data_IF_449866193151
#
_entry.id   IF_449866193151
#
_cell.length_a   1.000
_cell.length_b   1.000
_cell.length_c   1.000
_cell.angle_alpha   90.00
_cell.angle_beta   90.00
_cell.angle_gamma   90.00
#
_symmetry.space_group_name_H-M   'P 1'
#
loop_
_entity.id
_entity.type
_entity.pdbx_description
1 polymer ?
#
# COMPACT_ATOMS: atom_id res chain seq x y z
N UNK A 1 24.60 -23.98 15.40
CA UNK A 1 24.35 -22.64 14.59
C UNK A 1 23.98 -23.81 13.40
N UNK A 2 23.20 -23.50 12.45
CA UNK A 2 23.00 -24.84 11.19
C UNK A 2 23.78 -24.08 9.89
N UNK A 3 24.05 -24.57 8.78
CA UNK A 3 24.67 -23.80 7.75
C UNK A 3 23.62 -22.89 6.85
N UNK A 4 21.87 -23.10 7.28
CA UNK A 4 21.41 -22.60 7.12
C UNK A 4 21.00 -21.52 7.32
N UNK A 5 21.55 -20.87 9.09
CA UNK A 5 21.78 -19.86 9.83
C UNK A 5 22.73 -18.96 8.94
N UNK A 6 23.60 -19.40 8.33
CA UNK A 6 24.71 -18.69 7.76
C UNK A 6 24.13 -18.50 6.48
N UNK A 7 23.70 -19.20 5.59
CA UNK A 7 23.15 -18.83 3.98
C UNK A 7 22.25 -17.67 4.46
N UNK A 8 21.59 -17.59 5.14
CA UNK A 8 20.17 -16.42 5.90
C UNK A 8 21.34 -14.99 6.05
N UNK A 9 22.17 -15.33 6.96
CA UNK A 9 22.81 -13.98 7.11
C UNK A 9 23.80 -13.56 5.86
N UNK A 10 24.03 -14.22 4.97
CA UNK A 10 25.05 -13.75 3.92
C UNK A 10 23.81 -13.22 2.56
N UNK A 11 22.48 -13.99 2.40
CA UNK A 11 21.24 -12.87 1.97
C UNK A 11 20.85 -11.81 2.62
N UNK A 12 20.96 -11.16 3.62
CA UNK A 12 21.00 -9.46 4.16
C UNK A 12 22.15 -8.52 3.58
N UNK A 13 22.38 -8.33 2.38
CA UNK A 13 23.16 -7.45 2.55
C UNK A 13 22.34 -6.07 3.27
N UNK A 14 23.31 -5.16 4.06
CA UNK A 14 22.48 -4.16 4.34
C UNK A 14 23.19 -3.20 3.55
N UNK A 15 22.54 -2.46 3.46
CA UNK A 15 23.12 -1.53 2.25
C UNK A 15 24.22 -1.13 2.51
N UNK A 16 25.35 -0.67 1.81
CA UNK A 16 26.67 0.13 1.70
C UNK A 16 26.14 1.15 3.04
N UNK A 17 27.09 1.79 3.56
CA UNK A 17 26.98 2.45 4.51
C UNK A 17 26.88 4.16 3.89
N UNK A 18 25.87 4.81 3.78
CA UNK A 18 25.82 6.11 3.11
C UNK A 18 26.99 6.74 3.20
N UNK A 19 27.23 7.30 2.08
CA UNK A 19 28.73 8.22 2.06
C UNK A 19 28.25 9.40 2.75
N UNK A 20 28.98 9.79 3.80
CA UNK A 20 28.78 10.81 4.44
C UNK A 20 28.94 12.29 4.01
N UNK A 21 29.69 12.24 2.61
CA UNK A 21 30.00 13.40 1.79
C UNK A 21 28.10 13.34 0.73
N UNK A 22 26.94 12.40 0.82
CA UNK A 22 26.48 12.11 -0.26
C UNK A 22 25.25 13.07 0.53
N UNK A 23 24.97 14.06 -0.86
CA UNK A 23 23.34 14.76 0.09
C UNK A 23 22.10 13.95 0.09
N UNK A 24 21.56 13.76 0.98
CA UNK A 24 20.52 13.44 1.55
C UNK A 24 19.27 13.57 0.70
N UNK A 25 18.91 12.77 0.01
CA UNK A 25 17.62 12.16 -1.44
C UNK A 25 16.85 13.11 -0.19
N UNK A 26 16.42 13.96 -0.87
CA UNK A 26 14.83 14.86 -0.20
C UNK A 26 13.80 13.44 -0.48
N UNK A 27 12.74 13.81 1.08
CA UNK A 27 11.59 12.57 1.05
C UNK A 27 10.55 12.56 0.42
N UNK A 28 9.92 11.60 -0.27
CA UNK A 28 8.67 12.19 -1.15
C UNK A 28 7.71 11.08 -0.41
N UNK A 29 6.76 11.72 -0.87
CA UNK A 29 4.95 11.23 0.19
C UNK A 29 5.43 9.48 -0.16
N UNK A 30 5.00 8.51 0.73
CA UNK A 30 4.48 7.48 0.53
C UNK A 30 3.86 6.67 1.56
N UNK A 31 3.17 5.86 1.06
CA UNK A 31 2.20 4.80 1.88
C UNK A 31 2.21 3.58 2.39
N UNK A 32 2.17 3.25 3.15
CA UNK A 32 2.31 1.40 3.43
C UNK A 32 1.01 0.93 4.42
N UNK A 33 0.35 -0.28 3.88
CA UNK A 33 -0.60 -1.17 4.34
C UNK A 33 -0.08 -2.06 4.87
N UNK A 34 -0.50 -2.32 6.53
CA UNK A 34 -0.65 -3.51 7.18
C UNK A 34 -2.09 -4.43 6.68
N UNK A 35 -1.81 -5.39 5.94
CA UNK A 35 -3.16 -6.04 6.00
C UNK A 35 -3.06 -7.38 7.08
N UNK A 36 -4.11 -7.31 7.82
CA UNK A 36 -4.40 -8.64 8.92
C UNK A 36 -5.53 -8.86 9.02
N UNK A 37 -5.60 -10.45 9.31
CA UNK A 37 -6.59 -11.20 9.10
C UNK A 37 -6.73 -12.03 10.38
N UNK A 38 -7.79 -12.52 10.76
CA UNK A 38 -7.72 -13.67 12.10
C UNK A 38 -7.26 -15.07 11.58
N UNK A 39 -6.00 -15.36 12.21
CA UNK A 39 -5.23 -16.88 11.99
C UNK A 39 -6.32 -17.87 13.17
N UNK A 40 -5.59 -18.90 12.64
CA UNK A 40 -6.56 -20.13 13.56
C UNK A 40 -6.04 -19.98 15.27
N UNK A 41 -5.19 -19.63 15.68
CA UNK A 41 -4.61 -19.40 16.77
C UNK A 41 -3.75 -17.80 17.20
N UNK A 42 -3.36 -17.25 16.26
CA UNK A 42 -3.26 -15.94 16.48
C UNK A 42 -3.17 -15.29 15.33
N UNK A 43 -3.55 -13.27 15.25
CA UNK A 43 -3.57 -12.81 13.83
C UNK A 43 -2.43 -12.72 12.74
N UNK A 44 -2.42 -13.27 11.33
CA UNK A 44 -1.97 -12.82 10.38
C UNK A 44 -1.44 -11.80 9.77
N UNK A 45 -0.44 -11.12 9.39
CA UNK A 45 -0.17 -10.31 8.86
C UNK A 45 0.33 -10.45 7.11
N UNK A 46 -0.17 -9.85 6.08
CA UNK A 46 0.30 -10.41 4.94
C UNK A 46 1.52 -9.51 4.58
N UNK A 47 2.28 -10.08 4.30
CA UNK A 47 3.87 -9.71 3.59
C UNK A 47 4.35 -9.93 2.09
N UNK A 48 4.68 -9.14 1.31
CA UNK A 48 5.27 -9.36 0.08
C UNK A 48 6.81 -9.66 -0.14
N UNK A 49 7.58 -10.97 -0.50
CA UNK A 49 8.84 -10.72 -0.55
C UNK A 49 9.00 -9.75 -2.27
N UNK A 50 10.21 -8.93 -1.84
CA UNK A 50 10.80 -8.36 -3.24
C UNK A 50 11.41 -8.63 -3.86
N UNK A 51 11.74 -8.44 -5.43
CA UNK A 51 12.04 -9.40 -5.89
C UNK A 51 13.62 -8.99 -5.90
N UNK A 52 14.85 -10.36 -6.25
CA UNK A 52 16.15 -10.22 -5.59
C UNK A 52 16.83 -8.89 -6.50
N UNK A 53 16.61 -8.72 -7.30
CA UNK A 53 17.51 -7.56 -8.08
C UNK A 53 16.92 -5.70 -8.09
N UNK A 54 15.95 -6.00 -6.91
CA UNK A 54 16.06 -4.36 -6.31
C UNK A 54 16.57 -4.12 -5.40
N UNK A 55 16.26 -2.55 -4.77
CA UNK A 55 16.99 -2.44 -3.89
C UNK A 55 16.51 -3.26 -2.59
N UNK A 56 16.92 -3.74 -1.50
CA UNK A 56 16.72 -4.64 -0.46
C UNK A 56 16.09 -5.51 -1.41
N UNK A 57 16.27 -6.62 -1.64
CA UNK A 57 15.40 -7.60 -2.74
C UNK A 57 15.86 -8.81 -1.55
N UNK A 58 14.78 -9.51 -1.68
CA UNK A 58 14.39 -10.48 -0.99
C UNK A 58 14.15 -10.53 0.27
N UNK A 59 14.23 -9.02 0.69
CA UNK A 59 13.19 -8.98 1.98
C UNK A 59 11.78 -8.75 2.10
N UNK A 60 11.31 -9.11 2.75
CA UNK A 60 9.77 -9.10 3.51
C UNK A 60 9.11 -7.86 3.55
N UNK A 61 8.25 -7.09 3.06
CA UNK A 61 7.77 -5.86 3.29
C UNK A 61 6.11 -6.14 3.27
N UNK A 62 5.54 -4.90 3.81
CA UNK A 62 4.29 -4.47 3.46
C UNK A 62 3.64 -4.25 2.11
N UNK A 63 2.91 -4.14 1.75
CA UNK A 63 2.59 -3.53 0.26
C UNK A 63 2.57 -1.86 0.58
N UNK A 64 3.39 -1.14 -0.28
CA UNK A 64 3.24 0.51 -0.14
C UNK A 64 3.76 0.73 -1.48
N UNK A 65 4.09 2.24 -1.36
CA UNK A 65 4.53 2.88 -2.55
C UNK A 65 4.82 4.08 -2.13
N UNK A 66 5.38 5.25 -3.35
CA UNK A 66 4.56 6.87 -3.28
C UNK A 66 3.40 7.11 -3.70
N UNK A 67 3.42 8.40 -3.09
CA UNK A 67 1.85 8.76 -3.39
C UNK A 67 1.64 9.03 -5.04
N UNK A 68 0.98 8.64 -6.14
CA UNK A 68 0.67 9.33 -7.02
C UNK A 68 0.19 10.43 -7.13
N UNK A 69 0.05 11.83 -8.33
CA UNK A 69 -0.70 12.57 -8.62
C UNK A 69 -2.09 12.16 -8.61
N UNK A 70 -2.69 10.86 -8.97
CA UNK A 70 -3.67 10.61 -9.26
C UNK A 70 -4.56 10.34 -7.96
N UNK A 71 -3.86 9.53 -7.07
CA UNK A 71 -4.31 9.54 -5.27
C UNK A 71 -4.85 10.64 -4.90
N UNK A 72 -4.73 12.04 -5.30
CA UNK A 72 -4.78 13.67 -4.59
C UNK A 72 -6.30 14.19 -5.80
N UNK A 73 -6.70 13.37 -6.71
CA UNK A 73 -7.60 13.90 -7.30
C UNK A 73 -9.03 13.81 -6.83
N UNK A 74 -9.85 14.96 -7.02
CA UNK A 74 -11.26 14.79 -5.96
C UNK A 74 -11.87 13.84 -7.05
N UNK A 75 -12.09 13.00 -8.45
CA UNK A 75 -13.01 11.91 -8.83
C UNK A 75 -13.07 10.68 -8.20
N UNK A 76 -11.45 10.24 -7.55
CA UNK A 76 -10.74 9.53 -6.41
C UNK A 76 -11.45 9.93 -4.99
N UNK A 77 -11.03 10.89 -4.67
CA UNK A 77 -11.91 11.89 -3.33
C UNK A 77 -13.73 11.53 -3.43
N UNK A 78 -14.17 11.56 -4.25
CA UNK A 78 -15.31 11.07 -4.54
C UNK A 78 -16.05 9.60 -4.41
N UNK A 79 -15.20 8.69 -4.64
CA UNK A 79 -14.94 7.32 -4.28
C UNK A 79 -14.71 6.71 -2.73
N UNK A 80 -14.64 8.00 -2.18
CA UNK A 80 -14.10 7.02 -1.32
C UNK A 80 -14.97 7.24 0.21
N UNK A 81 -14.90 6.31 0.97
CA UNK A 81 -16.10 5.77 2.21
C UNK A 81 -15.38 6.45 3.14
N UNK A 82 -16.48 7.15 3.80
CA UNK A 82 -16.76 7.31 5.49
C UNK A 82 -15.35 8.11 5.99
N UNK A 83 -14.52 8.44 5.23
CA UNK A 83 -13.40 9.53 4.97
C UNK A 83 -13.00 10.47 4.53
N UNK A 84 -13.40 11.72 4.62
CA UNK A 84 -12.72 12.73 3.59
C UNK A 84 -11.52 13.13 4.10
N UNK A 85 -11.06 14.33 3.24
CA UNK A 85 -9.63 15.32 2.90
C UNK A 85 -9.31 15.86 4.04
N UNK A 86 -10.07 16.18 4.79
CA UNK A 86 -10.33 17.29 5.93
C UNK A 86 -9.96 16.47 7.18
N UNK A 87 -10.73 15.39 7.60
CA UNK A 87 -10.53 14.49 8.49
C UNK A 87 -9.26 13.67 8.32
N UNK A 88 -8.96 13.03 7.01
CA UNK A 88 -8.43 12.41 6.66
C UNK A 88 -6.10 13.31 7.36
N UNK A 89 -6.49 14.75 6.67
CA UNK A 89 -5.31 15.38 6.86
C UNK A 89 -5.64 15.83 8.53
N UNK A 90 -6.17 16.36 9.19
CA UNK A 90 -6.06 16.19 10.87
C UNK A 90 -5.78 14.91 11.50
N UNK A 91 -6.08 13.33 11.17
CA UNK A 91 -5.07 12.25 11.88
C UNK A 91 -3.47 12.45 11.34
N UNK A 92 -3.50 13.08 10.37
CA UNK A 92 -1.80 12.77 9.83
C UNK A 92 -1.23 14.30 10.33
N UNK A 93 -2.13 14.96 10.75
CA UNK A 93 -1.24 16.24 11.43
C UNK A 93 -0.52 16.99 9.83
N UNK A 94 -1.35 17.20 9.03
CA UNK A 94 -0.82 18.10 7.52
C UNK A 94 -1.89 18.77 7.45
N UNK A 95 -1.71 19.99 6.33
CA UNK A 95 -2.93 21.20 6.04
C UNK A 95 -4.01 20.36 5.64
N UNK A 96 -3.61 19.83 4.39
CA UNK A 96 -4.58 19.00 3.13
C UNK A 96 -3.75 17.90 2.83
N UNK A 97 -4.84 17.38 1.71
CA UNK A 97 -4.38 15.97 1.21
C UNK A 97 -3.88 14.74 1.40
N UNK A 98 -4.40 14.92 2.88
CA UNK A 98 -4.25 13.53 4.06
C UNK A 98 -5.12 12.65 2.86
N UNK A 99 -5.90 12.44 2.85
CA UNK A 99 -6.83 11.72 2.15
C UNK A 99 -6.13 10.48 0.87
N UNK A 100 -5.29 11.34 0.16
CA UNK A 100 -4.21 10.97 -1.12
C UNK A 100 -3.26 9.64 0.02
N UNK A 101 -3.41 9.76 1.03
CA UNK A 101 -2.24 8.63 1.86
C UNK A 101 -2.96 7.22 2.27
N UNK A 102 -4.82 7.16 1.81
CA UNK A 102 -5.58 6.32 2.18
C UNK A 102 -5.91 5.55 0.38
N UNK A 103 -5.98 6.99 -0.26
CA UNK A 103 -6.03 6.12 -1.64
C UNK A 103 -4.72 5.41 -2.25
N UNK A 104 -3.88 6.51 -1.95
CA UNK A 104 -2.52 5.26 -2.25
C UNK A 104 -2.13 4.21 -1.67
N UNK A 105 -2.76 3.73 -0.25
CA UNK A 105 -2.32 2.45 0.57
C UNK A 105 -3.38 1.69 -0.03
N UNK A 106 -5.03 1.74 -1.07
CA UNK A 106 -5.55 0.74 -1.35
C UNK A 106 -5.36 0.53 -2.53
N UNK A 107 -4.62 1.79 -4.16
CA UNK A 107 -3.76 1.35 -5.20
C UNK A 107 -2.60 0.66 -5.00
N UNK A 108 -1.58 0.82 -4.23
CA UNK A 108 -0.44 0.24 -4.10
C UNK A 108 -0.79 -1.33 -3.70
N UNK A 109 -1.69 -1.61 -2.52
CA UNK A 109 -2.01 -3.04 -2.53
C UNK A 109 -2.76 -3.56 -3.16
N UNK A 110 -3.52 -2.83 -4.00
CA UNK A 110 -3.79 -3.79 -5.27
C UNK A 110 -3.10 -3.96 -6.92
N UNK A 111 -2.26 -2.93 -6.79
CA UNK A 111 -1.09 -3.45 -7.48
C UNK A 111 -0.20 -4.26 -7.05
N UNK A 112 0.44 -4.12 -6.10
CA UNK A 112 1.82 -5.35 -6.02
C UNK A 112 0.73 -6.56 -5.29
N UNK A 113 -0.31 -7.19 -4.63
CA UNK A 113 -0.96 -8.15 -4.69
C UNK A 113 -2.15 -8.35 -4.58
N UNK A 114 -3.08 -7.57 -5.89
CA UNK A 114 -4.20 -8.00 -6.15
C UNK A 114 -5.22 -7.78 -5.01
N UNK A 115 -5.23 -7.21 -4.04
CA UNK A 115 -6.48 -6.71 -2.75
C UNK A 115 -6.76 -5.66 -2.79
N UNK A 116 -8.30 -5.56 -4.12
CA UNK A 116 -8.74 -4.18 -3.80
C UNK A 116 -9.66 -4.00 -2.99
N UNK A 117 -9.20 -3.32 -1.50
CA UNK A 117 -10.10 -2.56 -0.67
C UNK A 117 -10.93 -1.62 -1.12
N UNK A 118 -12.36 -2.15 -1.48
CA UNK A 118 -13.55 -1.32 -1.68
C UNK A 118 -15.18 -1.85 -1.02
N UNK A 119 -15.89 -0.94 -1.51
CA UNK A 119 -17.16 -1.70 -0.99
C UNK A 119 -18.10 -1.98 -2.09
N UNK A 120 -19.00 -2.65 -2.34
CA UNK A 120 -19.72 -2.63 -3.38
C UNK A 120 -21.18 -1.37 -2.98
N UNK A 121 -22.22 -1.60 -3.58
CA UNK A 121 -23.47 -0.86 -2.95
C UNK A 121 -23.87 -0.97 -2.28
N UNK A 122 -24.03 -2.23 -1.64
CA UNK A 122 -24.69 -2.88 -0.68
C UNK A 122 -24.14 -2.67 0.25
N UNK A 123 -22.81 -1.88 0.45
CA UNK A 123 -21.54 -1.59 1.80
C UNK A 123 -20.92 -3.01 1.97
N UNK A 124 -20.78 -3.87 1.21
CA UNK A 124 -20.19 -4.96 1.52
C UNK A 124 -18.32 -4.92 0.74
N UNK A 125 -17.66 -5.33 1.32
CA UNK A 125 -16.44 -5.39 0.91
C UNK A 125 -16.23 -6.35 -0.53
N UNK A 126 -15.94 -5.58 -1.28
CA UNK A 126 -15.86 -5.66 -2.76
C UNK A 126 -15.20 -7.81 -2.89
N UNK A 127 -16.35 -8.76 -3.51
CA UNK A 127 -15.16 -10.06 -3.40
C UNK A 127 -15.49 -10.47 -4.56
N UNK A 128 -14.56 -10.54 -6.17
CA UNK A 128 -14.72 -10.15 -7.03
C UNK A 128 -15.06 -11.80 -7.52
N UNK A 129 -15.72 -12.53 -8.22
CA UNK A 129 -16.77 -13.74 -9.06
C UNK A 129 -15.26 -13.54 -10.02
N UNK A 130 -15.13 -14.93 -10.05
CA UNK A 130 -13.91 -15.33 -11.45
C UNK A 130 -13.85 -14.78 -12.89
N UNK A 131 -14.90 -14.12 -13.33
CA UNK A 131 -14.42 -13.01 -14.74
C UNK A 131 -14.77 -11.49 -14.04
N UNK A 132 -15.17 -11.02 -13.42
CA UNK A 132 -14.45 -9.77 -12.45
C UNK A 132 -13.37 -10.11 -12.41
N UNK A 133 -12.79 -11.33 -11.55
CA UNK A 133 -11.44 -11.25 -11.14
C UNK A 133 -10.65 -10.92 -12.41
N UNK A 134 -10.90 -11.14 -13.71
CA UNK A 134 -10.03 -11.56 -14.87
C UNK A 134 -10.27 -9.74 -15.35
N UNK A 135 -11.55 -9.15 -15.22
CA UNK A 135 -11.42 -7.37 -15.32
C UNK A 135 -10.30 -6.78 -14.63
N UNK A 136 -10.10 -7.21 -13.25
CA UNK A 136 -9.34 -6.18 -12.56
C UNK A 136 -8.13 -6.69 -12.62
N UNK A 137 -7.70 -7.53 -12.85
CA UNK A 137 -6.44 -8.27 -13.40
C UNK A 137 -5.90 -7.70 -14.53
N UNK A 138 -6.93 -7.32 -15.68
CA UNK A 138 -6.36 -5.79 -16.75
C UNK A 138 -6.23 -4.73 -16.27
N UNK A 139 -6.72 -4.32 -15.66
CA UNK A 139 -6.66 -2.84 -14.78
C UNK A 139 -5.55 -2.75 -13.93
N UNK A 140 -5.46 -4.27 -12.87
CA UNK A 140 -3.82 -4.16 -12.14
C UNK A 140 -2.69 -4.15 -13.19
N UNK A 141 -2.67 -4.80 -14.55
CA UNK A 141 -1.91 -4.50 -15.58
C UNK A 141 -1.35 -3.31 -15.89
N UNK A 142 -2.58 -2.48 -16.11
CA UNK A 142 -2.59 -0.90 -16.29
C UNK A 142 -2.13 0.03 -15.45
N UNK A 143 -2.29 -0.39 -14.31
CA UNK A 143 -1.41 0.32 -13.01
C UNK A 143 -0.57 0.25 -12.87
N UNK A 144 0.03 -1.37 -12.89
CA UNK A 144 1.15 -1.09 -12.85
C UNK A 144 2.30 -0.81 -13.92
N UNK A 145 1.72 -0.81 -15.66
CA UNK A 145 2.48 0.02 -16.39
C UNK A 145 2.51 1.52 -16.13
N UNK A 146 2.02 1.98 -14.89
CA UNK A 146 1.56 3.79 -14.91
C UNK A 146 0.87 4.34 -15.40
N UNK A 147 -0.51 3.42 -16.27
CA UNK A 147 -1.81 3.82 -16.17
C UNK A 147 -2.54 4.64 -15.22
N UNK A 148 -3.47 5.39 -15.05
CA UNK A 148 -4.02 6.46 -14.09
C UNK A 148 -5.67 5.75 -14.57
N UNK A 149 -5.96 4.74 -13.86
CA UNK A 149 -6.70 3.70 -14.25
C UNK A 149 -8.08 3.16 -12.72
N UNK A 150 -7.72 3.89 -11.73
CA UNK A 150 -8.49 3.37 -10.67
C UNK A 150 -9.69 3.77 -10.27
N UNK A 151 -9.94 5.37 -10.82
CA UNK A 151 -11.60 5.70 -10.88
C UNK A 151 -12.33 4.84 -12.17
N UNK A 152 -11.68 5.05 -12.85
CA UNK A 152 -12.22 4.05 -14.19
C UNK A 152 -12.94 2.45 -13.55
N UNK A 153 -12.00 1.78 -12.67
CA UNK A 153 -12.09 1.03 -12.09
C UNK A 153 -13.40 0.95 -11.26
N UNK A 154 -13.66 1.71 -10.10
CA UNK A 154 -14.51 2.07 -9.79
C UNK A 154 -15.71 2.62 -10.11
N UNK A 155 -15.76 3.08 -11.12
CA UNK A 155 -16.90 3.49 -12.06
C UNK A 155 -17.90 2.11 -12.91
N UNK A 156 -16.40 1.02 -13.29
CA UNK A 156 -17.24 -0.18 -14.09
C UNK A 156 -17.63 -0.93 -13.21
N UNK A 157 -17.13 -1.18 -11.87
CA UNK A 157 -17.82 -2.00 -10.79
C UNK A 157 -18.72 -1.67 -9.94
N UNK A 158 -18.98 -0.03 -10.17
CA UNK A 158 -19.91 0.68 -9.00
C UNK A 158 -19.10 0.66 -7.63
N UNK A 159 -17.90 1.15 -7.04
CA UNK A 159 -17.45 0.92 -6.49
C UNK A 159 -17.12 2.33 -5.54
N UNK A 160 -17.03 1.92 -4.16
CA UNK A 160 -16.47 3.08 -3.12
C UNK A 160 -15.29 2.41 -2.54
N UNK A 161 -13.81 3.20 -2.38
CA UNK A 161 -12.58 2.72 -1.81
C UNK A 161 -13.15 2.79 -0.17
N UNK A 162 -12.59 1.70 0.27
CA UNK A 162 -12.89 1.14 1.82
C UNK A 162 -12.09 2.21 2.74
N UNK A 163 -11.50 3.05 2.42
CA UNK A 163 -10.92 4.48 3.48
C UNK A 163 -11.24 4.43 4.60
N UNK A 164 -12.51 3.95 5.48
CA UNK A 164 -12.83 3.87 6.66
C UNK A 164 -12.36 2.39 7.16
N UNK A 165 -11.72 1.76 6.04
CA UNK A 165 -11.68 0.23 6.78
C UNK A 165 -10.38 0.62 7.16
N UNK A 166 -9.36 1.76 6.84
CA UNK A 166 -7.83 1.83 7.42
C UNK A 166 -7.77 2.55 8.09
N UNK A 167 -6.83 1.99 9.19
CA UNK A 167 -6.53 2.88 10.40
C UNK A 167 -5.32 3.20 10.53
N UNK A 168 -4.73 4.79 10.65
CA UNK A 168 -3.74 5.20 10.54
C UNK A 168 -2.84 4.28 11.34
N UNK A 169 -1.69 4.40 11.48
CA UNK A 169 -0.71 3.69 12.03
C UNK A 169 0.93 4.97 12.02
N UNK A 170 0.77 5.28 13.44
CA UNK A 170 2.19 5.98 13.42
C UNK A 170 3.33 5.07 13.68
N UNK A 171 4.90 5.39 13.27
CA UNK A 171 5.81 4.18 13.33
C UNK A 171 7.04 5.34 14.35
N UNK A 172 6.62 6.78 14.16
CA UNK A 172 7.30 7.46 15.14
C UNK A 172 8.23 6.75 16.70
N UNK A 173 7.74 5.22 17.40
CA UNK A 173 8.45 4.83 18.18
C UNK A 173 9.41 3.78 17.98
N UNK A 174 9.65 3.54 16.45
CA UNK A 174 10.76 3.00 16.37
C UNK A 174 12.31 2.99 16.32
N UNK A 175 12.42 3.79 17.44
CA UNK A 175 14.03 3.98 17.58
C UNK A 175 14.59 2.79 17.54
N UNK A 176 15.51 2.02 16.74
CA UNK A 176 16.46 1.01 16.99
C UNK A 176 17.26 1.43 18.27
N UNK A 177 16.93 0.63 19.57
CA UNK A 177 17.63 1.22 20.64
C UNK A 177 19.11 0.31 20.01
N UNK A 178 20.58 1.05 19.61
CA UNK A 178 21.63 1.03 19.73
C UNK A 178 21.72 0.07 20.88
#
# INVERSE_FOLDING_TARGET
MSDKDLEIKQQIRFSTPADPNQEAATPVPAATVLLVREGETTPEVFMIQRAAKTNFGGAWVFPGGKLDQEDYQDPLYDKCGGLNDQKASEILGIESSGLGYWVACIRECFEECGVLLAYTEDKKLFNPDVEQQKILDSYRDKLNNGEHVLNELCEEFNLTLATDHLGSVSYTHLRAHE
#
